data_IF_090078589154
#
_entry.id   IF_090078589154
#
_cell.length_a   1.000
_cell.length_b   1.000
_cell.length_c   1.000
_cell.angle_alpha   90.00
_cell.angle_beta   90.00
_cell.angle_gamma   90.00
#
_symmetry.space_group_name_H-M   'P 1'
#
loop_
_entity.id
_entity.type
_entity.pdbx_description
1 polymer ?
#
# COMPACT_ATOMS: atom_id res chain seq x y z
N UNK A 1 -9.62 3.59 -4.84
CA UNK A 1 -8.53 4.68 -4.45
C UNK A 1 -7.71 4.55 -5.07
N UNK A 2 -6.91 5.47 -5.89
CA UNK A 2 -5.39 4.80 -6.55
C UNK A 2 -3.85 5.27 -5.83
N UNK A 3 -3.43 4.19 -4.92
CA UNK A 3 -2.73 3.94 -3.38
C UNK A 3 -2.59 2.95 -3.70
N UNK A 4 -1.20 2.48 -3.44
CA UNK A 4 -0.42 1.38 -3.47
C UNK A 4 0.61 1.57 -2.10
N UNK A 5 1.06 0.10 -1.69
CA UNK A 5 1.61 -0.17 -0.65
C UNK A 5 2.88 -0.62 -1.37
N UNK A 6 2.89 -0.87 -2.55
CA UNK A 6 4.32 -1.82 -3.37
C UNK A 6 5.22 -0.55 -3.98
N UNK A 7 4.27 0.75 -4.32
CA UNK A 7 4.94 1.74 -5.15
C UNK A 7 4.88 1.56 -6.88
N UNK A 8 3.96 0.87 -6.68
CA UNK A 8 3.95 0.46 -8.24
C UNK A 8 2.77 1.00 -8.53
N UNK A 9 2.11 0.96 -9.88
CA UNK A 9 0.77 1.55 -10.30
C UNK A 9 -0.50 0.79 -10.03
N UNK A 10 -1.63 1.52 -9.38
CA UNK A 10 -2.63 0.49 -8.60
C UNK A 10 -3.79 1.28 -8.16
N UNK A 11 -4.28 0.10 -7.57
CA UNK A 11 -5.18 0.66 -7.07
C UNK A 11 -5.96 -0.13 -5.92
N UNK A 12 -6.51 0.72 -4.52
CA UNK A 12 -6.91 -0.17 -3.66
C UNK A 12 -8.61 -0.48 -3.82
N UNK A 13 -8.99 -1.77 -3.95
CA UNK A 13 -10.31 -1.49 -3.97
C UNK A 13 -11.12 -1.72 -2.37
N UNK A 14 -12.11 -0.92 -2.13
CA UNK A 14 -13.28 -1.31 -1.14
C UNK A 14 -14.36 -1.77 -1.34
N UNK A 15 -14.23 -3.08 -1.23
CA UNK A 15 -15.65 -3.75 -1.73
C UNK A 15 -16.63 -3.84 -0.03
N UNK A 16 -17.82 -4.24 -0.34
CA UNK A 16 -18.50 -4.86 0.57
C UNK A 16 -18.49 -6.59 0.42
N UNK A 17 -18.20 -7.11 2.01
CA UNK A 17 -17.50 -8.44 2.01
C UNK A 17 -18.36 -9.15 1.17
N UNK A 18 -19.78 -9.42 1.20
CA UNK A 18 -20.82 -10.05 -0.13
C UNK A 18 -20.33 -10.26 -1.13
N UNK A 19 -19.45 -8.82 -1.77
CA UNK A 19 -19.01 -9.17 -3.70
C UNK A 19 -17.36 -9.40 -3.54
N UNK A 20 -16.56 -9.83 -1.86
CA UNK A 20 -15.08 -9.48 -2.21
C UNK A 20 -15.14 -10.99 -2.98
N UNK A 21 -15.34 -12.02 -3.12
CA UNK A 21 -15.65 -13.23 -3.94
C UNK A 21 -15.18 -13.30 -4.95
N UNK A 22 -16.64 -12.60 -5.65
CA UNK A 22 -16.87 -12.09 -6.75
C UNK A 22 -16.29 -11.41 -8.12
N UNK A 23 -15.76 -10.28 -7.38
CA UNK A 23 -14.88 -9.38 -7.81
C UNK A 23 -12.95 -10.27 -7.63
N UNK A 24 -12.77 -10.78 -6.67
CA UNK A 24 -11.57 -11.52 -6.81
C UNK A 24 -11.85 -12.37 -8.07
N UNK A 25 -12.59 -13.34 -7.85
CA UNK A 25 -12.26 -14.65 -9.31
C UNK A 25 -12.65 -13.76 -10.65
N UNK A 26 -13.70 -12.86 -10.98
CA UNK A 26 -13.67 -11.50 -12.15
C UNK A 26 -11.89 -10.83 -12.63
N UNK A 27 -11.36 -10.44 -11.39
CA UNK A 27 -10.26 -9.96 -11.67
C UNK A 27 -9.00 -10.74 -11.87
N UNK A 28 -9.17 -12.27 -11.69
CA UNK A 28 -7.69 -13.48 -11.54
C UNK A 28 -8.18 -14.42 -12.92
N UNK A 29 -9.70 -13.78 -13.53
CA UNK A 29 -10.27 -14.03 -14.75
C UNK A 29 -9.61 -13.57 -15.98
N UNK A 30 -10.06 -12.28 -15.88
CA UNK A 30 -9.65 -11.16 -16.66
C UNK A 30 -8.18 -10.75 -16.50
N UNK A 31 -7.22 -10.91 -15.79
CA UNK A 31 -5.84 -11.01 -15.24
C UNK A 31 -5.24 -11.71 -15.98
N UNK A 32 -5.79 -13.23 -16.44
CA UNK A 32 -4.79 -14.11 -17.11
C UNK A 32 -4.23 -13.79 -18.44
N UNK A 33 -4.43 -12.90 -19.23
CA UNK A 33 -3.91 -12.65 -20.34
C UNK A 33 -2.59 -11.37 -19.83
N UNK A 34 -2.70 -10.92 -18.85
CA UNK A 34 -2.05 -10.27 -17.97
C UNK A 34 -0.79 -10.74 -16.92
N UNK A 35 -1.03 -12.31 -17.67
CA UNK A 35 -0.28 -12.82 -16.35
C UNK A 35 -0.49 -12.76 -14.83
N UNK A 36 -1.48 -12.51 -14.20
CA UNK A 36 -1.90 -12.35 -12.91
C UNK A 36 -1.82 -13.18 -12.06
N UNK A 37 -0.81 -12.49 -10.70
CA UNK A 37 -0.35 -13.47 -9.75
C UNK A 37 -0.76 -13.49 -8.17
N UNK A 38 -0.84 -14.22 -7.35
CA UNK A 38 -1.27 -13.65 -6.07
C UNK A 38 0.33 -13.48 -5.45
N UNK A 39 -0.10 -11.96 -4.76
CA UNK A 39 1.39 -11.66 -4.17
C UNK A 39 1.18 -11.90 -2.46
N UNK A 40 1.68 -12.40 -1.82
CA UNK A 40 1.69 -12.91 -0.40
C UNK A 40 1.74 -11.76 0.42
N UNK A 41 2.10 -11.26 1.89
CA UNK A 41 2.00 -10.13 2.88
C UNK A 41 3.42 -10.04 2.69
N UNK A 42 4.54 -10.98 2.48
CA UNK A 42 5.77 -10.88 2.60
C UNK A 42 6.55 -10.52 1.10
N UNK A 43 5.89 -10.70 0.23
CA UNK A 43 6.55 -9.59 -0.72
C UNK A 43 5.97 -8.49 -0.83
N UNK A 44 4.51 -7.82 -0.74
CA UNK A 44 4.12 -6.69 -0.26
C UNK A 44 4.91 -5.73 0.94
N UNK A 45 5.61 -6.37 1.91
CA UNK A 45 6.53 -5.97 2.94
C UNK A 45 7.92 -5.51 2.66
N UNK A 46 8.65 -6.50 1.43
CA UNK A 46 9.76 -6.48 0.67
C UNK A 46 9.46 -4.85 0.05
N UNK A 47 9.06 -5.03 -1.02
CA UNK A 47 8.80 -4.01 -2.15
C UNK A 47 8.44 -2.82 -1.17
N UNK A 48 7.40 -2.46 -0.11
CA UNK A 48 7.44 -1.21 0.77
C UNK A 48 8.59 -0.56 1.01
N UNK A 49 9.78 -1.87 1.02
CA UNK A 49 10.86 -0.97 2.02
C UNK A 49 11.87 -0.65 1.15
N UNK A 50 11.67 -1.48 -0.48
CA UNK A 50 12.46 -0.79 -1.20
C UNK A 50 12.01 0.95 -1.63
N UNK A 51 10.72 0.81 -1.81
CA UNK A 51 10.47 2.35 -1.80
C UNK A 51 10.33 3.00 -0.50
N UNK A 52 10.69 3.24 0.64
CA UNK A 52 10.69 3.23 1.43
C UNK A 52 9.70 3.60 2.37
N UNK A 53 8.66 3.02 2.43
CA UNK A 53 7.62 3.42 3.01
C UNK A 53 7.44 3.06 4.42
N UNK A 54 7.30 3.43 5.51
CA UNK A 54 7.37 3.35 6.86
C UNK A 54 6.69 2.54 7.62
N UNK A 55 6.11 1.88 7.86
CA UNK A 55 5.28 0.97 8.75
C UNK A 55 5.26 1.47 10.65
N UNK A 56 3.85 1.92 10.58
CA UNK A 56 3.89 2.22 12.81
C UNK A 56 4.12 1.11 13.05
N UNK A 57 5.12 1.62 14.41
CA UNK A 57 4.95 0.20 15.12
C UNK A 57 6.35 -0.29 15.31
N UNK A 58 6.98 -0.17 14.04
CA UNK A 58 8.24 -0.75 13.63
C UNK A 58 9.13 0.13 12.78
N UNK A 59 8.82 0.77 12.11
CA UNK A 59 10.02 1.86 10.88
C UNK A 59 9.55 3.02 12.21
N UNK A 60 8.25 3.44 12.38
CA UNK A 60 8.22 4.53 13.02
C UNK A 60 7.34 4.56 14.25
N UNK A 61 7.94 5.03 15.59
CA UNK A 61 6.76 5.17 16.48
C UNK A 61 7.03 6.93 17.41
N UNK A 62 6.32 6.91 18.34
CA UNK A 62 6.14 8.08 19.27
C UNK A 62 7.09 9.12 19.40
N UNK A 63 8.55 7.93 19.67
CA UNK A 63 9.68 9.18 19.86
C UNK A 63 10.46 9.39 18.53
N UNK A 64 9.83 8.58 17.20
CA UNK A 64 10.52 9.30 15.74
C UNK A 64 9.50 10.19 15.53
N UNK A 65 10.33 11.30 14.89
CA UNK A 65 9.72 12.96 14.09
C UNK A 65 9.80 12.19 12.72
N UNK A 66 8.54 13.27 11.78
CA UNK A 66 8.85 13.48 10.49
C UNK A 66 9.91 13.61 9.55
N UNK A 67 11.16 14.73 10.20
CA UNK A 67 12.43 14.80 10.58
C UNK A 67 13.51 13.81 10.60
N UNK A 68 13.27 13.28 11.52
CA UNK A 68 14.40 11.77 11.49
C UNK A 68 14.27 11.20 10.20
N UNK A 69 13.13 11.27 9.25
CA UNK A 69 12.91 10.30 8.24
C UNK A 69 12.99 10.73 6.75
N UNK A 70 13.33 12.30 6.81
CA UNK A 70 13.82 13.00 5.57
C UNK A 70 12.24 13.02 5.23
N UNK A 71 10.94 13.36 5.86
CA UNK A 71 9.73 13.77 5.41
C UNK A 71 8.95 14.77 6.11
N UNK A 72 9.22 15.74 6.31
CA UNK A 72 8.90 17.42 6.78
C UNK A 72 8.14 17.31 6.11
N UNK A 73 8.22 17.48 4.56
CA UNK A 73 7.23 17.49 3.19
C UNK A 73 5.84 16.87 3.41
N UNK A 74 5.49 16.21 4.43
CA UNK A 74 4.46 15.62 4.29
C UNK A 74 3.29 16.33 6.05
N UNK A 75 4.03 16.90 6.37
CA UNK A 75 3.48 18.01 7.40
C UNK A 75 3.06 19.22 6.88
N UNK A 76 1.87 19.56 7.25
CA UNK A 76 1.64 21.02 7.28
C UNK A 76 1.67 21.40 8.36
N UNK A 77 2.62 22.75 8.86
CA UNK A 77 3.16 23.17 9.64
C UNK A 77 2.11 24.48 9.93
N UNK A 78 1.89 25.42 8.78
CA UNK A 78 1.26 26.29 8.07
C UNK A 78 -0.36 26.28 8.80
N UNK A 79 -1.10 25.26 9.24
CA UNK A 79 -2.47 25.11 9.55
C UNK A 79 -2.61 25.70 10.46
N UNK A 80 -3.88 27.01 10.54
CA UNK A 80 -4.16 27.86 10.50
C UNK A 80 -5.30 27.01 12.33
#
# INVERSE_FOLDING_TARGET
>A
MRLTHTGEDGFMLYIPSEYALCVYDMLMEQGKDYGIINAGYFAQRTLRIERMYPSWGHDIDKKTTPFHLNREYHVSFDVK
#
